data_IF_688392758373
#
_entry.id   IF_688392758373
#
_cell.length_a   1.000
_cell.length_b   1.000
_cell.length_c   1.000
_cell.angle_alpha   90.00
_cell.angle_beta   90.00
_cell.angle_gamma   90.00
#
_symmetry.space_group_name_H-M   'P 1'
#
loop_
_entity.id
_entity.type
_entity.pdbx_description
1 polymer ?
#
# COMPACT_ATOMS: atom_id res chain seq x y z
N UNK A 1 2.85 -15.89 -1.45
CA UNK A 1 2.29 -15.22 -0.24
C UNK A 1 0.72 -14.62 -0.89
N UNK A 2 -0.25 -14.74 -1.34
CA UNK A 2 -1.02 -13.80 -1.75
C UNK A 2 -1.82 -12.47 -0.68
N UNK A 3 -2.94 -11.79 -1.25
CA UNK A 3 -3.06 -10.73 -0.60
C UNK A 3 -4.14 -11.59 0.38
N UNK A 4 -4.77 -12.39 0.24
CA UNK A 4 -5.75 -13.33 1.27
C UNK A 4 -4.92 -13.78 2.01
N UNK A 5 -3.87 -14.27 2.19
CA UNK A 5 -2.37 -14.50 3.46
C UNK A 5 -1.90 -13.11 3.66
N UNK A 6 -1.38 -11.96 2.87
CA UNK A 6 -1.35 -10.92 4.20
C UNK A 6 -2.18 -10.47 4.58
N UNK A 7 -3.47 -10.65 4.63
CA UNK A 7 -5.08 -9.72 5.34
C UNK A 7 -5.43 -11.14 6.59
N UNK A 8 -4.95 -12.29 6.14
CA UNK A 8 -4.91 -13.03 7.40
C UNK A 8 -3.69 -12.73 8.34
N UNK A 9 -2.70 -12.74 7.87
CA UNK A 9 -1.34 -12.18 8.96
C UNK A 9 -1.67 -11.28 9.92
N UNK A 10 -2.07 -9.86 8.52
CA UNK A 10 -2.40 -8.82 9.73
C UNK A 10 -3.58 -8.58 10.83
N UNK A 11 -4.39 -9.76 10.24
CA UNK A 11 -5.85 -9.63 11.25
C UNK A 11 -5.32 -10.20 12.28
N UNK A 12 -4.96 -11.41 12.26
CA UNK A 12 -4.47 -12.62 13.16
C UNK A 12 -3.20 -11.68 14.31
N UNK A 13 -2.42 -10.74 13.71
CA UNK A 13 -1.27 -10.28 14.65
C UNK A 13 -2.05 -9.00 15.32
N UNK A 14 -2.55 -8.07 14.63
CA UNK A 14 -3.12 -6.60 14.80
C UNK A 14 -4.44 -6.54 14.85
N UNK A 15 -5.43 -7.55 14.05
CA UNK A 15 -6.88 -7.07 14.12
C UNK A 15 -7.42 -7.05 15.50
N UNK A 16 -7.24 -7.86 16.67
CA UNK A 16 -7.85 -7.20 18.32
C UNK A 16 -7.40 -5.24 18.72
N UNK A 17 -5.99 -5.44 18.33
CA UNK A 17 -5.69 -4.38 18.77
C UNK A 17 -6.00 -3.00 18.11
N UNK A 18 -5.93 -3.43 16.23
CA UNK A 18 -6.21 -2.18 15.57
C UNK A 18 -8.25 -2.32 15.66
N UNK A 19 -8.54 -2.86 15.93
CA UNK A 19 -10.32 -2.81 16.21
C UNK A 19 -10.58 -2.04 17.69
N UNK A 20 -9.80 -2.20 18.65
CA UNK A 20 -10.12 -1.70 20.02
C UNK A 20 -9.35 -0.79 20.03
N UNK A 21 -8.20 -0.30 19.72
CA UNK A 21 -6.92 0.75 20.78
C UNK A 21 -7.39 1.88 19.18
N UNK A 22 -7.31 1.74 18.09
CA UNK A 22 -7.35 2.96 17.21
C UNK A 22 -8.41 3.33 16.14
N UNK A 23 -8.42 4.53 16.02
CA UNK A 23 -9.53 4.81 14.80
C UNK A 23 -9.34 5.05 13.80
N UNK A 24 -9.56 5.36 12.63
CA UNK A 24 -9.17 5.50 11.41
C UNK A 24 -8.07 6.50 11.14
N UNK A 25 -8.10 7.76 12.10
CA UNK A 25 -7.04 8.78 11.62
C UNK A 25 -5.47 8.24 12.45
N UNK A 26 -6.02 7.51 13.81
CA UNK A 26 -4.54 6.43 14.16
C UNK A 26 -4.09 6.26 13.33
N UNK A 27 -4.64 5.33 12.40
CA UNK A 27 -4.77 3.86 11.42
C UNK A 27 -3.73 4.86 10.47
N UNK A 28 -4.43 6.20 9.85
CA UNK A 28 -3.33 7.06 8.77
C UNK A 28 -2.79 7.63 9.31
N UNK A 29 -2.53 7.85 10.57
CA UNK A 29 -1.56 8.46 11.08
C UNK A 29 -0.03 7.57 11.59
N UNK A 30 -0.61 6.41 11.91
CA UNK A 30 0.76 5.24 12.24
C UNK A 30 1.30 5.51 10.79
N UNK A 31 0.12 4.75 9.66
CA UNK A 31 0.87 4.80 7.91
C UNK A 31 1.53 5.88 7.68
N UNK A 32 1.43 7.01 7.72
CA UNK A 32 2.21 8.13 7.43
C UNK A 32 3.47 8.04 8.18
N UNK A 33 3.13 8.46 9.84
CA UNK A 33 4.57 7.86 10.47
C UNK A 33 5.41 7.13 9.85
N UNK A 34 5.19 5.75 9.41
CA UNK A 34 6.07 4.72 9.18
C UNK A 34 6.78 5.28 7.77
N UNK A 35 5.87 5.61 6.60
CA UNK A 35 6.36 6.17 5.58
C UNK A 35 7.31 7.45 5.91
N UNK A 36 7.45 8.79 6.31
CA UNK A 36 8.47 9.50 6.53
C UNK A 36 9.57 9.24 7.24
N UNK A 37 9.25 7.68 8.12
CA UNK A 37 10.64 7.02 8.67
C UNK A 37 11.31 6.21 7.82
N UNK A 38 10.49 5.82 6.43
CA UNK A 38 11.10 5.30 5.31
C UNK A 38 11.83 5.67 4.51
N UNK A 39 11.05 7.39 4.06
CA UNK A 39 11.97 8.06 3.74
C UNK A 39 13.39 8.66 4.36
N UNK A 40 13.11 9.07 5.52
CA UNK A 40 14.08 9.21 6.43
C UNK A 40 15.52 8.45 6.52
N UNK A 41 14.96 7.06 6.73
CA UNK A 41 15.83 5.94 7.14
C UNK A 41 16.67 6.08 5.00
N UNK A 42 15.97 6.01 4.33
CA UNK A 42 16.67 5.69 2.80
C UNK A 42 17.90 6.93 2.61
N UNK A 43 17.22 8.59 3.39
CA UNK A 43 18.30 9.34 3.09
C UNK A 43 19.49 9.51 4.04
N UNK A 44 18.99 8.42 4.59
CA UNK A 44 20.39 8.19 6.29
C UNK A 44 20.88 7.19 5.56
N UNK A 45 20.98 6.58 4.26
CA UNK A 45 21.92 5.14 4.12
C UNK A 45 21.14 4.18 4.88
N UNK A 46 20.23 3.92 5.66
CA UNK A 46 19.63 2.96 6.61
C UNK A 46 18.63 2.43 5.86
N UNK A 47 19.43 1.48 5.40
CA UNK A 47 18.24 0.32 4.22
C UNK A 47 17.54 -0.27 4.96
N UNK A 48 18.12 -1.33 5.77
CA UNK A 48 17.57 -2.31 6.60
C UNK A 48 16.47 -1.84 7.68
N UNK A 49 16.50 -0.51 8.45
CA UNK A 49 15.55 0.22 8.58
C UNK A 49 14.38 0.46 7.94
N UNK A 50 15.03 1.30 6.88
CA UNK A 50 13.63 1.27 5.52
C UNK A 50 12.76 0.76 5.13
N UNK A 51 13.71 -0.73 5.02
CA UNK A 51 12.57 -1.92 4.81
C UNK A 51 11.74 -2.53 5.83
N UNK A 52 11.74 -2.22 6.79
CA UNK A 52 10.87 -2.71 8.10
C UNK A 52 9.88 -1.46 8.26
N UNK A 53 10.31 -0.29 8.08
CA UNK A 53 9.25 0.86 8.08
C UNK A 53 8.27 1.09 6.73
N UNK A 54 8.54 0.30 5.74
CA UNK A 54 8.17 -0.04 4.43
C UNK A 54 6.94 -0.64 4.81
N UNK A 55 7.43 -1.52 5.38
CA UNK A 55 6.57 -2.83 5.70
C UNK A 55 5.45 -2.99 6.40
N UNK A 56 6.14 -2.22 7.74
CA UNK A 56 5.37 -1.76 8.89
C UNK A 56 4.23 -0.53 8.40
N UNK A 57 4.30 0.07 7.45
CA UNK A 57 3.36 1.20 6.76
C UNK A 57 2.23 0.21 5.96
N UNK A 58 2.88 -0.65 5.11
CA UNK A 58 1.90 -1.35 4.61
C UNK A 58 0.78 -1.80 5.54
N UNK A 59 1.51 -2.79 6.79
CA UNK A 59 0.36 -3.51 7.57
C UNK A 59 -0.70 -2.30 8.08
N UNK A 60 0.21 -0.81 8.46
CA UNK A 60 -1.04 -0.15 8.81
C UNK A 60 -2.22 0.34 8.09
N UNK A 61 -1.77 0.20 6.43
CA UNK A 61 -2.83 0.48 5.08
C UNK A 61 -3.53 -0.96 5.46
N UNK A 62 -3.31 -2.06 5.11
CA UNK A 62 -4.11 -2.84 4.88
C UNK A 62 -4.83 -3.48 6.31
N UNK A 63 -4.83 -2.72 7.41
CA UNK A 63 -5.75 -2.67 8.37
C UNK A 63 -6.46 -1.79 7.91
N UNK A 64 -6.44 -0.12 7.54
CA UNK A 64 -7.24 0.23 6.86
C UNK A 64 -8.08 0.29 5.96
N UNK A 65 -8.00 -0.45 5.08
CA UNK A 65 -7.93 -1.04 3.93
C UNK A 65 -9.16 -2.26 4.18
N UNK A 66 -9.24 -2.98 5.09
CA UNK A 66 -9.59 -3.92 5.43
C UNK A 66 -10.91 -3.69 6.27
N UNK A 67 -10.65 -2.74 6.86
CA UNK A 67 -12.32 -1.72 7.98
C UNK A 67 -13.13 -1.84 7.36
N UNK A 68 -12.84 -1.00 5.92
CA UNK A 68 -13.56 -0.64 5.07
C UNK A 68 -14.39 -1.45 4.13
N UNK A 69 -13.69 -3.10 4.11
CA UNK A 69 -14.00 -3.89 2.78
C UNK A 69 -13.75 -3.62 1.57
N UNK A 70 -12.68 -3.03 1.35
CA UNK A 70 -12.19 -2.46 0.13
C UNK A 70 -11.46 -3.92 -0.68
N UNK A 71 -12.03 -4.54 -1.66
CA UNK A 71 -11.61 -5.51 -2.31
C UNK A 71 -10.23 -4.94 -3.47
N UNK A 72 -9.25 -5.03 -2.70
CA UNK A 72 -7.64 -4.55 -2.88
C UNK A 72 -7.82 -4.58 -4.27
N UNK A 73 -7.45 -5.89 -4.21
CA UNK A 73 -7.04 -7.24 -4.97
C UNK A 73 -7.46 -7.21 -6.64
N UNK A 74 -9.03 -6.97 -5.86
CA UNK A 74 -10.04 -6.52 -7.63
C UNK A 74 -9.76 -5.60 -7.75
N UNK A 75 -9.84 -4.32 -7.08
CA UNK A 75 -10.14 -2.77 -7.66
C UNK A 75 -8.08 -2.98 -8.33
N UNK A 76 -6.95 -3.12 -7.95
CA UNK A 76 -6.07 -3.04 -8.02
C UNK A 76 -5.92 -3.80 -9.70
N UNK A 77 -6.69 -4.97 -9.94
CA UNK A 77 -6.48 -5.65 -11.04
C UNK A 77 -7.59 -4.82 -12.22
N UNK A 78 -8.67 -4.48 -11.84
CA UNK A 78 -9.55 -3.97 -12.92
C UNK A 78 -8.80 -2.53 -13.39
N UNK A 79 -7.80 -2.09 -12.49
CA UNK A 79 -7.11 -0.74 -12.69
C UNK A 79 -5.99 -0.79 -13.08
N UNK A 80 -5.16 -1.67 -13.14
CA UNK A 80 -3.44 -1.84 -13.13
C UNK A 80 -3.19 -3.01 -14.04
N UNK A 81 -4.06 -3.64 -14.72
CA UNK A 81 -4.03 -5.07 -15.86
C UNK A 81 -2.65 -4.88 -16.72
N UNK A 82 -1.70 -4.93 -16.28
CA UNK A 82 -0.39 -4.77 -16.75
C UNK A 82 -0.23 -3.53 -18.26
N UNK A 83 -1.21 -2.39 -17.45
CA UNK A 83 -0.66 -0.75 -18.46
C UNK A 83 -1.16 -0.14 -17.29
N UNK A 84 -0.08 1.46 -17.60
CA UNK A 84 -0.72 2.36 -16.57
C UNK A 84 -2.25 2.63 -16.48
N UNK A 85 -2.82 2.94 -16.29
CA UNK A 85 -4.50 3.52 -16.13
C UNK A 85 -4.72 4.37 -16.70
N UNK A 86 -3.53 5.47 -17.23
CA UNK A 86 -3.53 6.69 -17.57
C UNK A 86 -3.04 7.05 -18.91
N UNK A 87 -1.86 6.83 -19.22
CA UNK A 87 -1.05 6.14 -20.65
C UNK A 87 -2.08 5.44 -21.53
N UNK A 88 -1.99 4.16 -20.52
CA UNK A 88 -2.54 2.76 -21.08
C UNK A 88 -1.25 2.08 -21.97
N UNK A 89 0.34 2.55 -21.45
CA UNK A 89 1.20 1.94 -22.45
C UNK A 89 1.97 1.25 -21.10
N UNK A 90 3.02 0.59 -21.42
CA UNK A 90 4.03 -0.21 -20.63
C UNK A 90 5.41 -0.26 -21.49
N UNK A 91 6.33 -0.06 -20.63
CA UNK A 91 6.08 1.24 -19.53
C UNK A 91 5.24 2.61 -19.36
N UNK A 92 4.99 2.44 -18.67
CA UNK A 92 4.44 3.99 -18.47
C UNK A 92 5.34 5.25 -19.37
N UNK A 93 4.00 6.29 -20.26
CA UNK A 93 5.29 7.26 -20.85
C UNK A 93 4.45 8.22 -20.19
N UNK A 94 3.63 8.58 -19.35
CA UNK A 94 3.05 9.63 -18.39
C UNK A 94 4.25 10.54 -18.01
N UNK A 95 4.46 11.73 -18.45
CA UNK A 95 4.81 12.65 -18.15
C UNK A 95 4.29 13.20 -17.10
N UNK A 96 4.17 12.76 -15.83
CA UNK A 96 3.63 13.45 -14.18
C UNK A 96 2.33 14.19 -14.32
N UNK A 97 1.49 14.29 -15.53
CA UNK A 97 0.68 15.07 -15.73
C UNK A 97 -0.32 14.14 -14.71
N UNK A 98 -1.04 15.15 -13.91
CA UNK A 98 -2.41 14.96 -12.87
C UNK A 98 -3.66 15.10 -13.62
N UNK A 99 -3.50 13.81 -14.46
CA UNK A 99 -4.38 13.74 -15.66
C UNK A 99 -5.47 12.94 -14.42
N UNK A 100 -6.62 13.27 -14.32
CA UNK A 100 -7.67 12.29 -13.22
C UNK A 100 -8.24 11.73 -13.74
N UNK A 101 -8.30 11.67 -15.08
CA UNK A 101 -9.03 10.71 -16.05
C UNK A 101 -8.76 9.22 -16.09
N UNK A 102 -9.01 8.35 -15.85
CA UNK A 102 -8.67 7.23 -15.84
C UNK A 102 -9.43 6.17 -16.65
N UNK A 103 -8.64 5.54 -17.37
CA UNK A 103 -8.79 4.34 -18.56
C UNK A 103 -9.42 2.66 -17.85
N UNK A 104 -10.12 2.27 -17.54
CA UNK A 104 -10.29 0.82 -17.81
C UNK A 104 -9.32 0.37 -18.47
N UNK A 105 -8.44 -0.73 -18.20
CA UNK A 105 -6.96 -1.24 -19.33
C UNK A 105 -7.34 -1.72 -19.87
N UNK A 106 -8.36 -2.28 -20.06
CA UNK A 106 -9.37 -2.96 -21.27
C UNK A 106 -9.05 -4.84 -20.48
N UNK A 107 -9.32 -5.56 -21.70
CA UNK A 107 -9.17 -7.26 -21.37
C UNK A 107 -7.77 -7.75 -21.60
N UNK A 108 -7.23 -7.69 -20.32
CA UNK A 108 -5.36 -8.03 -20.22
C UNK A 108 -5.43 -8.94 -21.25
N UNK A 109 -4.42 -9.54 -22.04
CA UNK A 109 -3.59 -10.53 -22.71
C UNK A 109 -3.04 -11.46 -21.65
N UNK A 110 -2.69 -10.97 -20.24
CA UNK A 110 -2.06 -12.14 -19.37
C UNK A 110 -2.75 -12.78 -18.21
N UNK A 111 -3.07 -13.42 -18.02
CA UNK A 111 -3.08 -13.81 -16.34
C UNK A 111 -2.43 -13.31 -15.19
N UNK A 112 -4.02 -12.98 -14.17
CA UNK A 112 -4.23 -12.13 -12.89
C UNK A 112 -2.78 -12.63 -12.02
N UNK A 113 -1.76 -11.95 -11.73
CA UNK A 113 -1.10 -12.21 -10.85
C UNK A 113 -1.38 -13.06 -9.65
N UNK A 114 -1.04 -13.93 -9.23
CA UNK A 114 -1.46 -15.02 -7.82
C UNK A 114 -0.54 -14.82 -6.82
N UNK A 115 0.13 -14.13 -6.92
CA UNK A 115 1.10 -13.62 -5.34
C UNK A 115 1.34 -12.00 -5.01
N UNK A 116 1.85 -12.17 -4.17
CA UNK A 116 2.23 -10.54 -4.09
C UNK A 116 3.41 -10.04 -4.44
N UNK A 117 4.35 -11.22 -4.89
CA UNK A 117 5.73 -11.13 -5.90
C UNK A 117 5.28 -10.71 -7.15
N UNK A 118 4.65 -11.50 -7.38
CA UNK A 118 4.13 -11.55 -8.97
C UNK A 118 3.42 -10.31 -9.26
N UNK A 119 2.35 -9.26 -8.38
CA UNK A 119 1.85 -8.38 -8.33
C UNK A 119 2.84 -7.13 -8.18
N UNK A 120 4.32 -7.29 -7.61
CA UNK A 120 5.33 -6.17 -7.38
C UNK A 120 5.59 -6.28 -8.89
N UNK A 121 6.09 -7.50 -9.12
CA UNK A 121 6.34 -7.58 -10.47
C UNK A 121 5.92 -6.88 -12.04
N UNK A 122 4.81 -6.98 -11.62
CA UNK A 122 3.74 -6.34 -12.79
C UNK A 122 3.70 -5.31 -12.65
N UNK A 123 3.61 -4.67 -11.42
CA UNK A 123 4.18 -3.23 -11.37
C UNK A 123 5.46 -2.73 -11.72
N UNK A 124 6.37 -2.87 -11.38
CA UNK A 124 8.16 -2.57 -11.63
C UNK A 124 7.63 -2.95 -13.42
N UNK A 125 7.06 -3.63 -14.23
CA UNK A 125 6.96 -3.38 -15.60
C UNK A 125 6.07 -2.13 -15.96
N UNK A 126 5.54 -1.84 -15.14
CA UNK A 126 4.50 -0.51 -15.49
C UNK A 126 5.48 0.75 -15.45
N UNK A 127 6.29 0.71 -14.76
CA UNK A 127 6.74 1.47 -13.55
C UNK A 127 7.75 1.16 -13.43
N UNK A 128 9.36 1.45 -14.38
CA UNK A 128 10.67 0.89 -14.48
C UNK A 128 11.51 1.86 -13.80
N UNK A 129 10.98 3.24 -14.06
CA UNK A 129 11.98 4.34 -14.21
C UNK A 129 12.03 5.10 -13.04
N UNK A 130 11.44 4.93 -11.84
CA UNK A 130 11.38 5.83 -10.59
C UNK A 130 12.16 6.32 -10.26
N UNK A 131 12.20 7.33 -9.64
CA UNK A 131 13.63 7.72 -9.14
C UNK A 131 12.82 7.78 -7.42
N UNK A 132 14.18 7.56 -6.35
CA UNK A 132 13.85 8.27 -5.37
C UNK A 132 13.12 9.43 -4.74
N UNK A 133 13.66 10.46 -5.29
CA UNK A 133 13.36 12.10 -5.06
C UNK A 133 11.86 12.23 -5.51
N UNK A 134 11.45 11.47 -6.61
CA UNK A 134 10.31 11.27 -7.46
C UNK A 134 9.09 10.88 -6.73
N UNK A 135 9.65 9.70 -5.70
CA UNK A 135 8.54 8.20 -5.02
C UNK A 135 8.59 9.02 -3.61
N UNK A 136 9.06 9.73 -3.00
CA UNK A 136 8.91 10.49 -1.40
C UNK A 136 7.62 11.52 -2.02
N UNK A 137 8.19 12.22 -3.11
CA UNK A 137 7.04 13.12 -3.18
C UNK A 137 5.69 12.93 -3.37
N UNK A 138 5.28 11.66 -4.12
CA UNK A 138 4.57 10.98 -4.93
C UNK A 138 3.61 10.20 -3.58
N UNK A 139 4.30 9.36 -2.40
CA UNK A 139 3.99 8.86 -1.55
C UNK A 139 3.39 10.18 -0.62
N UNK A 140 4.04 11.29 -0.73
CA UNK A 140 3.21 12.14 0.71
C UNK A 140 2.18 12.97 0.24
N UNK A 141 1.99 12.91 -1.67
CA UNK A 141 0.93 13.06 -2.06
C UNK A 141 -0.21 12.54 -2.63
N UNK A 142 0.01 11.22 -2.74
CA UNK A 142 -1.18 10.38 -2.62
C UNK A 142 -1.91 9.82 -0.70
N UNK A 143 -0.63 10.25 -0.19
CA UNK A 143 -0.97 9.41 1.27
C UNK A 143 -2.14 10.74 1.91
N UNK A 144 -1.86 12.01 1.89
CA UNK A 144 -3.01 13.29 1.63
C UNK A 144 -4.16 12.72 1.43
N UNK A 145 -3.75 12.79 -0.18
CA UNK A 145 -5.42 12.42 -0.93
C UNK A 145 -5.66 11.12 -0.65
N UNK A 146 -5.21 10.28 0.23
CA UNK A 146 -6.16 9.00 0.36
C UNK A 146 -6.62 9.33 2.22
N UNK A 147 -6.12 9.99 2.92
CA UNK A 147 -6.26 10.74 4.05
C UNK A 147 -7.71 11.60 3.38
N UNK A 148 -7.73 12.61 2.75
CA UNK A 148 -8.62 13.17 2.48
C UNK A 148 -10.00 12.23 1.94
N UNK A 149 -9.85 11.25 1.05
CA UNK A 149 -11.07 10.74 0.92
C UNK A 149 -11.76 9.30 1.59
N UNK A 150 -10.75 9.10 3.01
CA UNK A 150 -11.55 8.54 4.03
C UNK A 150 -12.16 9.93 4.84
N UNK A 151 -11.68 10.76 4.80
CA UNK A 151 -12.16 11.92 5.94
C UNK A 151 -13.58 12.55 4.89
N UNK A 152 -13.76 12.33 3.51
CA UNK A 152 -14.60 12.74 2.64
C UNK A 152 -15.78 11.36 3.52
N UNK A 153 -15.64 10.29 2.87
CA UNK A 153 -16.26 9.42 2.72
C UNK A 153 -16.79 9.08 4.35
N UNK A 154 -16.31 9.05 5.61
CA UNK A 154 -16.49 9.42 6.38
C UNK A 154 -17.51 10.79 7.04
N UNK A 155 -17.44 11.99 6.68
CA UNK A 155 -18.19 12.97 6.64
C UNK A 155 -20.08 12.53 5.74
N UNK A 156 -19.55 11.96 4.87
CA UNK A 156 -20.57 12.19 3.55
C UNK A 156 -20.68 10.40 3.51
N UNK A 157 -21.13 9.37 3.60
CA UNK A 157 -21.15 7.91 2.84
C UNK A 157 -21.69 8.22 1.92
N UNK A 158 -21.24 7.73 0.59
CA UNK A 158 -21.75 7.46 -0.32
C UNK A 158 -21.18 7.13 -1.74
N UNK A 159 -21.85 5.65 -2.69
CA UNK A 159 -21.24 5.51 -3.25
C UNK A 159 -19.82 5.69 -4.45
N UNK A 160 -20.24 7.32 -4.27
CA UNK A 160 -19.40 7.97 -5.01
C UNK A 160 -18.02 8.27 -4.56
N UNK A 161 -18.16 8.42 -2.80
CA UNK A 161 -17.25 8.61 -1.66
C UNK A 161 -16.39 7.23 -1.70
N UNK A 162 -16.97 6.20 -2.03
CA UNK A 162 -16.24 5.10 -2.01
C UNK A 162 -15.67 5.03 -3.15
N UNK A 163 -16.01 5.59 -4.17
CA UNK A 163 -15.05 4.52 -4.96
C UNK A 163 -14.56 5.40 -5.46
N UNK A 164 -13.77 7.09 -5.03
CA UNK A 164 -12.74 7.82 -5.05
C UNK A 164 -11.76 7.19 -3.75
N UNK A 165 -12.31 6.75 -3.05
CA UNK A 165 -11.41 6.46 -1.77
C UNK A 165 -10.76 5.14 -2.17
N UNK A 166 -11.45 3.98 -3.07
CA UNK A 166 -10.93 2.86 -3.41
C UNK A 166 -10.05 2.72 -4.55
N UNK A 167 -9.84 3.87 -5.31
CA UNK A 167 -9.21 4.64 -6.64
C UNK A 167 -7.94 5.60 -5.99
N UNK A 168 -8.05 6.00 -4.39
CA UNK A 168 -6.91 6.49 -4.07
C UNK A 168 -6.02 5.18 -3.23
N UNK A 169 -6.69 4.62 -2.63
CA UNK A 169 -6.59 3.23 -2.19
C UNK A 169 -5.69 2.63 -3.14
N UNK A 170 -5.93 2.15 -4.06
CA UNK A 170 -4.64 1.59 -5.15
C UNK A 170 -4.14 1.85 -5.32
N UNK A 171 -3.85 3.34 -5.90
CA UNK A 171 -2.86 4.33 -6.22
C UNK A 171 -1.85 4.40 -5.35
N UNK A 172 -1.94 4.44 -4.11
CA UNK A 172 -1.30 4.27 -3.06
C UNK A 172 -0.28 3.35 -3.05
N UNK A 173 -1.19 2.13 -2.71
CA UNK A 173 -1.04 0.32 -2.93
C UNK A 173 0.04 0.46 -3.89
N UNK A 174 0.29 1.14 -4.90
CA UNK A 174 1.22 0.79 -6.50
C UNK A 174 2.24 1.80 -5.81
N UNK A 175 1.68 2.96 -5.29
CA UNK A 175 3.41 3.63 -4.92
C UNK A 175 3.96 2.54 -3.82
N UNK A 176 3.27 2.13 -2.70
CA UNK A 176 4.16 1.29 -1.60
C UNK A 176 5.14 0.08 -2.67
N UNK A 177 4.48 -0.49 -3.67
CA UNK A 177 4.92 -1.30 -4.51
C UNK A 177 5.96 -0.96 -5.05
N UNK A 178 5.87 0.10 -5.71
CA UNK A 178 7.24 1.05 -6.52
C UNK A 178 8.41 1.31 -5.35
N UNK A 179 7.80 1.89 -4.52
CA UNK A 179 8.92 1.95 -3.16
C UNK A 179 9.83 0.23 -2.87
N UNK A 180 8.82 -0.50 -2.36
CA UNK A 180 9.45 -1.98 -2.26
C UNK A 180 10.29 -2.48 -3.83
N UNK A 181 9.98 -2.07 -4.53
CA UNK A 181 10.94 -2.51 -6.28
C UNK A 181 12.37 -1.14 -5.85
N UNK A 182 11.98 -0.41 -5.55
CA UNK A 182 13.28 0.54 -5.94
C UNK A 182 14.23 -0.12 -4.88
N UNK A 183 13.88 -0.15 -3.99
CA UNK A 183 14.92 -0.72 -2.47
C UNK A 183 15.54 -2.16 -3.03
N UNK A 184 14.27 -2.93 -4.09
CA UNK A 184 14.82 -4.75 -4.42
C UNK A 184 14.20 -5.45 -2.71
N UNK A 185 12.59 -4.62 -1.91
CA UNK A 185 12.54 -5.68 -1.09
C UNK A 185 11.87 -6.88 -1.98
N UNK A 186 11.87 -8.34 -1.44
CA UNK A 186 11.30 -9.49 -1.58
C UNK A 186 9.67 -9.50 -0.73
N UNK A 187 8.50 -8.92 -1.11
CA UNK A 187 7.64 -9.01 0.09
C UNK A 187 7.20 -10.06 0.80
N UNK A 188 7.26 -11.38 0.11
CA UNK A 188 6.74 -12.70 0.17
C UNK A 188 8.05 -13.11 0.98
N UNK A 189 9.30 -12.98 0.89
CA UNK A 189 10.36 -13.37 1.96
C UNK A 189 10.46 -12.71 3.55
N UNK A 190 10.28 -11.16 3.08
CA UNK A 190 10.26 -10.56 4.51
C UNK A 190 9.06 -10.02 5.18
N UNK A 191 7.90 -10.19 4.67
CA UNK A 191 6.72 -10.49 5.68
C UNK A 191 6.55 -11.96 6.36
N UNK A 192 7.42 -13.01 5.63
CA UNK A 192 7.76 -14.53 6.54
C UNK A 192 8.26 -14.00 7.18
N UNK A 193 9.79 -13.50 6.72
CA UNK A 193 10.92 -13.24 8.40
C UNK A 193 9.99 -12.60 8.98
N UNK A 194 9.93 -11.67 8.96
CA UNK A 194 9.50 -10.49 10.04
C UNK A 194 8.01 -10.77 10.92
N UNK A 195 7.47 -11.58 10.26
CA UNK A 195 6.05 -12.26 11.19
C UNK A 195 6.47 -13.56 11.84
N UNK A 196 7.17 -14.35 11.55
CA UNK A 196 7.74 -15.76 11.51
C UNK A 196 6.73 -16.03 13.28
N UNK A 197 7.39 -14.99 14.08
CA UNK A 197 7.19 -15.24 15.39
C UNK A 197 5.95 -14.69 16.26
N UNK A 198 5.18 -14.14 15.44
CA UNK A 198 3.71 -12.77 15.45
C UNK A 198 4.49 -11.51 14.86
N UNK A 199 4.03 -10.41 16.19
CA UNK A 199 4.09 -9.24 15.93
C UNK A 199 5.93 -8.80 15.41
N UNK A 200 6.31 -8.23 15.05
CA UNK A 200 7.84 -7.97 14.81
C UNK A 200 8.31 -7.34 16.00
N UNK A 201 7.64 -6.51 15.99
CA UNK A 201 8.61 -6.15 17.68
C UNK A 201 7.90 -7.14 18.90
N UNK A 202 6.94 -7.31 19.51
CA UNK A 202 6.71 -8.14 20.67
C UNK A 202 6.55 -9.36 20.80
N UNK A 203 6.87 -9.94 19.71
CA UNK A 203 6.69 -11.26 18.75
C UNK A 203 5.38 -12.25 19.76
N UNK A 204 4.07 -11.77 19.67
CA UNK A 204 3.09 -12.31 20.61
C UNK A 204 1.73 -11.84 19.35
N UNK A 205 0.83 -13.17 19.77
CA UNK A 205 -0.19 -12.99 18.78
C UNK A 205 -1.44 -12.99 19.93
N UNK A 206 -2.39 -11.92 19.91
CA UNK A 206 -2.19 -11.24 19.41
C UNK A 206 -1.01 -10.02 19.72
N UNK A 207 -0.89 -9.00 19.10
CA UNK A 207 -0.37 -8.31 19.00
C UNK A 207 -0.22 -7.36 20.58
N UNK A 208 0.17 -6.92 21.78
CA UNK A 208 0.32 -6.21 22.90
C UNK A 208 1.35 -4.53 22.42
N UNK A 209 1.80 -4.52 21.85
CA UNK A 209 2.48 -3.56 21.56
C UNK A 209 1.54 -1.70 21.58
N UNK A 210 1.63 -1.09 22.24
CA UNK A 210 0.77 0.26 22.65
C UNK A 210 2.27 1.30 21.75
N UNK A 211 1.40 1.51 20.72
CA UNK A 211 2.10 2.17 19.43
C UNK A 211 1.61 3.79 20.20
N UNK A 212 1.00 3.99 20.91
CA UNK A 212 0.60 5.47 21.49
C UNK A 212 1.29 6.28 22.16
N UNK A 213 2.09 5.27 22.88
CA UNK A 213 3.22 5.63 23.93
C UNK A 213 4.52 5.75 23.38
#
# INVERSE_FOLDING_TARGET
>A
MTFDDLIKINRKVYGVGDDRLYCVDDLLYYNQKYILRFIDNLENDKTEQAKVDLIAALFWYIALIFRYHIDIESELWKHYSYKCPRCMDIPCSCQRIDIDERQKTGRPPSRKPGSLSEWQAMICKIYPNDTLSDLENKLIKYLDKLSFCFRNYIKKPNEKNLKELEYRAIDYLVLIFEAMNLIRIDLDKEITTMFKRGCYICHKIPCICNYSE
#
